data_IF_176622495213
#
_entry.id   IF_176622495213
#
_cell.length_a   1.000
_cell.length_b   1.000
_cell.length_c   1.000
_cell.angle_alpha   90.00
_cell.angle_beta   90.00
_cell.angle_gamma   90.00
#
_symmetry.space_group_name_H-M   'P 1'
#
loop_
_entity.id
_entity.type
_entity.pdbx_description
1 polymer ?
#
# COMPACT_ATOMS: atom_id res chain seq x y z
N UNK A 1 4.31 -0.16 -23.29
CA UNK A 1 4.27 -0.96 -22.30
C UNK A 1 5.67 -0.15 -21.28
N UNK A 2 5.83 -0.30 -20.01
CA UNK A 2 7.02 -0.39 -18.73
C UNK A 2 8.19 -1.06 -19.20
N UNK A 3 9.08 -0.77 -19.05
CA UNK A 3 10.26 -1.43 -19.13
C UNK A 3 10.62 -1.94 -17.28
N UNK A 4 10.80 -2.88 -17.37
CA UNK A 4 11.11 -3.03 -16.20
C UNK A 4 12.63 -3.17 -15.77
N UNK A 5 12.72 -2.70 -14.75
CA UNK A 5 14.29 -2.57 -14.76
C UNK A 5 14.90 -3.18 -13.03
N UNK A 6 15.71 -4.18 -13.31
CA UNK A 6 16.47 -4.63 -12.00
C UNK A 6 17.64 -4.40 -11.47
N UNK A 7 17.54 -3.05 -12.47
CA UNK A 7 19.06 -2.24 -11.67
C UNK A 7 18.69 -1.25 -11.04
N UNK A 8 17.45 -0.82 -10.15
CA UNK A 8 17.61 -0.07 -9.04
C UNK A 8 18.04 -0.46 -7.76
N UNK A 9 18.61 0.61 -7.20
CA UNK A 9 19.75 0.17 -5.72
C UNK A 9 18.62 -0.31 -4.78
N UNK A 10 18.56 -1.43 -4.27
CA UNK A 10 18.10 -1.31 -3.29
C UNK A 10 18.43 -0.89 -2.12
N UNK A 11 19.25 -0.17 -1.86
CA UNK A 11 19.84 0.73 -0.73
C UNK A 11 20.74 1.88 -1.11
N UNK A 12 21.26 2.26 0.23
CA UNK A 12 21.70 3.37 -0.09
C UNK A 12 21.42 4.53 -0.43
N UNK A 13 20.40 4.90 -0.15
CA UNK A 13 19.39 5.98 0.21
C UNK A 13 19.47 6.45 1.33
N UNK A 14 20.32 6.36 2.24
CA UNK A 14 20.63 7.02 3.51
C UNK A 14 19.46 6.99 4.83
N UNK A 15 18.91 6.19 4.50
CA UNK A 15 17.63 5.82 5.42
C UNK A 15 17.07 4.43 5.54
N UNK A 16 17.58 3.97 6.77
CA UNK A 16 17.14 2.19 6.83
C UNK A 16 16.19 1.38 6.48
N UNK A 17 14.68 2.62 6.19
CA UNK A 17 13.44 2.65 6.46
C UNK A 17 13.27 2.10 4.86
N UNK A 18 13.53 3.31 4.12
CA UNK A 18 13.58 3.12 2.32
C UNK A 18 14.53 1.93 1.83
N UNK A 19 15.55 2.06 2.96
CA UNK A 19 16.88 0.95 2.22
C UNK A 19 16.36 -0.69 2.46
N UNK A 20 15.23 -0.10 3.22
CA UNK A 20 14.61 -1.73 3.94
C UNK A 20 13.49 -2.40 2.58
N UNK A 21 12.92 -1.06 2.40
CA UNK A 21 11.72 -1.10 1.77
C UNK A 21 11.53 -1.30 0.29
N UNK A 22 12.70 -1.01 -0.35
CA UNK A 22 13.01 -0.65 -1.75
C UNK A 22 13.81 -2.45 -2.21
N UNK A 23 12.91 -3.05 -3.06
CA UNK A 23 13.52 -4.60 -2.90
C UNK A 23 14.93 -4.37 -4.25
N UNK A 24 14.98 -3.71 -5.09
CA UNK A 24 16.22 -3.11 -6.11
C UNK A 24 15.87 -3.30 -7.05
N UNK A 25 14.43 -3.28 -7.43
CA UNK A 25 13.53 -3.53 -9.26
C UNK A 25 12.85 -2.27 -9.07
N UNK A 26 12.38 -2.39 -10.35
CA UNK A 26 10.85 -1.57 -10.37
C UNK A 26 10.50 -0.92 -11.81
N UNK A 27 9.32 0.00 -12.22
CA UNK A 27 9.56 0.37 -13.45
C UNK A 27 10.49 1.79 -14.14
N UNK A 28 10.85 1.72 -15.20
CA UNK A 28 11.52 2.72 -15.48
C UNK A 28 10.81 3.22 -16.76
N UNK A 29 10.81 4.31 -17.34
CA UNK A 29 10.78 5.33 -18.60
C UNK A 29 11.31 5.97 -19.23
N UNK A 30 11.02 5.86 -20.54
CA UNK A 30 11.76 7.08 -21.29
C UNK A 30 11.08 8.56 -20.81
N UNK A 31 9.90 8.42 -20.37
CA UNK A 31 8.76 9.72 -19.94
C UNK A 31 8.08 9.82 -19.25
N UNK A 32 8.84 11.01 -18.02
CA UNK A 32 7.75 10.68 -16.73
C UNK A 32 6.20 11.37 -17.32
N UNK A 33 4.72 11.00 -16.64
CA UNK A 33 4.76 10.01 -15.43
C UNK A 33 4.79 8.39 -16.34
N UNK A 34 5.26 7.50 -15.85
CA UNK A 34 5.30 5.88 -15.92
C UNK A 34 3.99 5.33 -15.91
N UNK A 35 3.47 5.25 -17.23
CA UNK A 35 2.24 4.10 -18.05
C UNK A 35 2.25 2.97 -17.89
N UNK A 36 1.88 2.52 -16.81
CA UNK A 36 1.87 0.70 -16.60
C UNK A 36 0.64 0.67 -16.91
N UNK A 37 0.69 -0.42 -18.13
CA UNK A 37 -0.48 -1.64 -18.52
C UNK A 37 -1.01 -2.28 -17.66
N UNK A 38 -2.66 -2.76 -17.18
CA UNK A 38 -2.23 -4.02 -16.43
C UNK A 38 -3.84 -4.65 -17.24
N UNK A 39 -4.25 -5.74 -16.84
CA UNK A 39 -5.11 -6.77 -17.25
C UNK A 39 -6.03 -7.80 -16.12
N UNK A 40 -6.90 -8.45 -16.38
CA UNK A 40 -7.22 -9.64 -15.23
C UNK A 40 -7.59 -10.47 -16.39
N UNK A 41 -6.49 -11.58 -15.67
CA UNK A 41 -6.49 -12.97 -16.47
C UNK A 41 -7.79 -13.46 -16.09
N UNK A 42 -8.28 -14.75 -16.64
CA UNK A 42 -9.25 -15.31 -16.56
C UNK A 42 -9.08 -16.93 -17.00
N UNK A 43 -9.40 -18.29 -16.67
CA UNK A 43 -9.30 -19.31 -17.26
C UNK A 43 -8.32 -20.19 -17.10
N UNK A 44 -7.48 -21.14 -18.00
CA UNK A 44 -6.45 -21.67 -17.80
C UNK A 44 -5.13 -21.08 -17.85
N UNK A 45 -4.65 -21.28 -16.59
CA UNK A 45 -3.00 -20.71 -16.42
C UNK A 45 -2.49 -21.60 -16.02
N UNK A 46 -1.06 -22.18 -17.22
CA UNK A 46 -0.51 -23.02 -17.48
C UNK A 46 0.46 -23.39 -16.63
N UNK A 47 1.11 -24.04 -16.40
CA UNK A 47 2.50 -24.37 -14.71
C UNK A 47 4.27 -23.63 -15.05
N UNK A 48 4.03 -23.45 -16.43
CA UNK A 48 5.10 -22.50 -17.25
C UNK A 48 4.87 -21.25 -17.34
N UNK A 49 3.60 -20.86 -17.08
CA UNK A 49 3.44 -18.88 -17.21
C UNK A 49 3.16 -18.67 -15.52
N UNK A 50 3.35 -19.86 -14.61
CA UNK A 50 2.44 -19.29 -13.29
C UNK A 50 4.19 -19.63 -11.90
N UNK A 51 4.37 -18.63 -11.45
CA UNK A 51 5.20 -19.23 -10.34
C UNK A 51 4.40 -19.91 -8.80
N UNK A 52 3.11 -20.22 -8.99
CA UNK A 52 2.40 -21.24 -7.89
C UNK A 52 1.49 -22.29 -8.86
N UNK A 53 1.64 -22.71 -10.10
CA UNK A 53 1.74 -23.74 -10.53
C UNK A 53 0.77 -23.93 -11.15
N UNK A 54 -0.14 -24.23 -12.50
CA UNK A 54 -1.24 -24.56 -13.02
C UNK A 54 -2.55 -24.67 -12.27
N UNK A 55 -3.57 -23.37 -12.90
CA UNK A 55 -4.78 -23.69 -12.19
C UNK A 55 -5.34 -22.95 -12.89
N UNK A 56 -7.17 -22.91 -12.69
CA UNK A 56 -8.35 -22.09 -13.30
C UNK A 56 -8.52 -20.68 -12.79
N UNK A 57 -8.38 -19.96 -13.00
CA UNK A 57 -8.39 -18.48 -12.64
C UNK A 57 -9.67 -18.21 -12.56
N UNK A 58 -10.44 -17.54 -11.54
CA UNK A 58 -11.81 -17.11 -11.10
C UNK A 58 -12.12 -15.71 -12.21
N UNK A 59 -13.61 -15.74 -12.76
CA UNK A 59 -13.82 -14.41 -13.20
C UNK A 59 -13.98 -13.47 -12.24
N UNK A 60 -13.22 -12.14 -12.88
CA UNK A 60 -13.76 -10.96 -11.74
C UNK A 60 -15.04 -10.26 -11.95
N UNK A 61 -15.32 -9.91 -10.58
CA UNK A 61 -16.25 -8.73 -10.80
C UNK A 61 -16.29 -7.54 -11.17
N UNK A 62 -17.12 -6.82 -11.34
CA UNK A 62 -16.94 -5.34 -11.37
C UNK A 62 -16.39 -5.01 -10.20
N UNK A 63 -17.16 -4.82 -9.04
CA UNK A 63 -16.55 -4.78 -7.96
C UNK A 63 -14.89 -4.89 -7.03
N UNK A 64 -14.52 -6.27 -7.41
CA UNK A 64 -13.46 -6.48 -7.54
C UNK A 64 -12.19 -5.65 -8.89
N UNK A 65 -12.53 -5.36 -9.72
CA UNK A 65 -11.97 -4.45 -10.51
C UNK A 65 -12.00 -3.19 -9.96
N UNK A 66 -13.23 -2.65 -9.20
CA UNK A 66 -13.19 -1.36 -8.97
C UNK A 66 -12.13 -1.32 -7.91
N UNK A 67 -12.15 -2.31 -7.00
CA UNK A 67 -11.54 -1.95 -5.49
C UNK A 67 -9.73 -1.98 -6.12
N UNK A 68 -9.25 -2.93 -7.39
CA UNK A 68 -8.06 -2.54 -8.02
C UNK A 68 -7.57 -0.89 -8.45
N UNK A 69 -8.82 -0.60 -9.39
CA UNK A 69 -8.67 1.11 -9.36
C UNK A 69 -8.80 2.02 -8.65
N UNK A 70 -9.26 1.65 -7.60
CA UNK A 70 -9.27 2.49 -6.45
C UNK A 70 -8.05 2.33 -5.60
N UNK A 71 -7.35 1.43 -5.79
CA UNK A 71 -5.71 0.73 -5.13
C UNK A 71 -5.20 1.60 -5.56
N UNK A 72 -4.99 1.43 -7.14
CA UNK A 72 -4.35 1.90 -8.26
C UNK A 72 -3.96 3.19 -8.35
N UNK A 73 -5.23 3.94 -8.07
CA UNK A 73 -5.51 5.53 -7.84
C UNK A 73 -4.89 6.16 -7.06
N UNK A 74 -4.79 5.41 -5.53
CA UNK A 74 -3.87 5.36 -4.20
C UNK A 74 -2.16 5.78 -4.78
N UNK A 75 -1.63 4.66 -5.20
CA UNK A 75 -0.38 5.10 -5.86
C UNK A 75 -0.04 6.42 -6.90
N UNK A 76 -0.93 6.39 -7.94
CA UNK A 76 -1.25 7.35 -9.20
C UNK A 76 -1.21 8.88 -8.14
N UNK A 77 -1.76 8.47 -6.93
CA UNK A 77 -1.94 9.78 -6.15
C UNK A 77 -0.56 10.01 -5.55
N UNK A 78 0.19 9.61 -5.26
CA UNK A 78 1.61 9.94 -4.22
C UNK A 78 2.50 10.25 -5.03
N UNK A 79 2.73 9.18 -6.18
CA UNK A 79 4.36 9.37 -6.86
C UNK A 79 3.68 9.66 -8.87
N UNK A 80 4.84 9.77 -9.57
CA UNK A 80 4.62 9.96 -10.66
C UNK A 80 4.63 8.43 -11.52
N UNK A 81 3.51 7.75 -11.02
CA UNK A 81 3.16 6.56 -11.80
C UNK A 81 1.57 7.08 -12.28
N UNK A 82 1.16 6.38 -13.72
CA UNK A 82 -0.02 6.29 -14.13
C UNK A 82 -0.15 4.51 -14.86
N UNK A 83 -1.69 3.96 -14.57
CA UNK A 83 -2.00 2.99 -15.04
C UNK A 83 -3.21 3.13 -16.01
N UNK A 84 -2.99 1.74 -16.90
CA UNK A 84 -4.17 1.83 -18.00
C UNK A 84 -4.61 0.38 -18.04
N UNK A 85 -5.31 -0.03 -17.76
CA UNK A 85 -6.25 -1.12 -18.21
C UNK A 85 -6.39 -0.98 -20.12
N UNK A 86 -6.06 -2.26 -20.01
CA UNK A 86 -5.70 -3.56 -21.27
C UNK A 86 -6.25 -4.50 -21.70
N UNK A 87 -6.95 -4.62 -22.71
CA UNK A 87 -7.30 -5.68 -23.43
C UNK A 87 -6.01 -6.93 -24.63
N UNK A 88 -5.06 -6.13 -24.39
CA UNK A 88 -3.44 -6.70 -24.94
C UNK A 88 -3.70 -7.92 -24.38
N UNK A 89 -2.88 -8.96 -25.07
CA UNK A 89 -2.24 -10.84 -24.87
C UNK A 89 -1.33 -10.12 -23.71
N UNK A 90 -0.83 -9.35 -23.86
CA UNK A 90 0.73 -8.72 -22.80
C UNK A 90 0.47 -7.31 -22.43
N UNK A 91 1.04 -7.47 -21.18
CA UNK A 91 0.19 -6.69 -20.39
C UNK A 91 1.67 -6.12 -19.46
N UNK A 92 2.02 -4.49 -18.59
CA UNK A 92 2.85 -5.05 -17.68
C UNK A 92 2.64 -5.71 -16.63
N UNK A 93 1.58 -5.70 -15.99
CA UNK A 93 0.70 -6.29 -14.57
C UNK A 93 -0.31 -7.20 -15.19
N UNK A 94 -0.79 -8.55 -14.96
CA UNK A 94 -1.77 -9.02 -14.88
C UNK A 94 -2.05 -10.10 -13.91
N UNK A 95 -3.35 -9.83 -13.08
CA UNK A 95 -4.03 -10.28 -12.08
C UNK A 95 -4.92 -11.33 -12.20
N UNK A 96 -4.53 -12.39 -11.51
CA UNK A 96 -5.12 -13.71 -11.43
C UNK A 96 -6.15 -13.93 -9.87
N UNK A 97 -7.41 -14.39 -9.97
CA UNK A 97 -7.88 -15.01 -8.95
C UNK A 97 -7.51 -16.44 -8.91
N UNK A 98 -7.08 -17.27 -8.03
CA UNK A 98 -6.00 -18.32 -7.50
C UNK A 98 -7.15 -19.12 -6.64
N UNK A 99 -7.59 -20.34 -6.60
CA UNK A 99 -7.91 -20.95 -5.28
C UNK A 99 -7.03 -21.37 -4.78
N UNK A 100 -7.70 -21.62 -3.27
CA UNK A 100 -6.45 -21.76 -1.75
C UNK A 100 -5.76 -23.38 -2.35
N UNK A 101 -5.75 -23.88 -3.53
CA UNK A 101 -5.59 -25.67 -3.72
C UNK A 101 -4.16 -25.21 -4.68
N UNK A 102 -4.08 -23.88 -5.10
CA UNK A 102 -2.90 -23.17 -5.68
C UNK A 102 -2.17 -22.88 -4.94
N UNK A 103 -2.83 -21.13 -3.73
CA UNK A 103 -1.64 -20.71 -3.13
C UNK A 103 -1.52 -21.29 -1.50
N UNK A 104 -2.40 -22.42 -1.21
CA UNK A 104 -2.57 -22.41 0.25
C UNK A 104 -3.24 -21.75 0.74
N UNK A 105 -3.75 -21.98 1.84
CA UNK A 105 -5.37 -21.76 2.75
C UNK A 105 -4.69 -20.37 3.27
N UNK A 106 -3.96 -19.74 3.84
CA UNK A 106 -3.41 -18.99 5.01
C UNK A 106 -2.75 -17.88 3.60
N UNK A 107 -2.61 -17.85 2.43
CA UNK A 107 -1.85 -16.99 1.12
C UNK A 107 -3.24 -16.57 0.90
N UNK A 108 -3.11 -14.77 1.34
CA UNK A 108 -4.28 -14.40 0.73
C UNK A 108 -4.07 -13.71 -0.49
N UNK A 109 -2.86 -12.99 -0.95
CA UNK A 109 -2.15 -12.60 -2.13
C UNK A 109 -0.68 -13.43 -2.29
N UNK A 110 -0.24 -12.99 -3.45
CA UNK A 110 1.23 -13.17 -4.09
C UNK A 110 1.35 -11.97 -5.24
N UNK A 111 2.46 -11.16 -5.30
CA UNK A 111 2.62 -10.52 -6.61
C UNK A 111 4.33 -10.69 -6.73
N UNK A 112 4.33 -11.30 -7.94
CA UNK A 112 5.98 -10.79 -8.75
C UNK A 112 6.55 -9.57 -8.47
N UNK A 113 7.77 -9.55 -8.40
CA UNK A 113 8.28 -8.19 -8.23
C UNK A 113 9.16 -8.11 -10.03
N UNK A 114 8.99 -6.86 -10.23
CA UNK A 114 9.53 -6.24 -11.90
C UNK A 114 10.81 -6.18 -11.32
N UNK A 115 11.26 -7.84 -11.82
CA UNK A 115 12.89 -7.99 -11.85
C UNK A 115 13.41 -8.36 -13.46
N UNK A 116 12.37 -7.90 -14.53
CA UNK A 116 12.76 -8.29 -15.90
C UNK A 116 12.72 -9.60 -16.68
N UNK A 117 12.31 -10.55 -15.57
CA UNK A 117 12.52 -12.00 -15.84
C UNK A 117 11.30 -12.22 -16.97
N UNK A 118 10.30 -11.83 -16.74
CA UNK A 118 9.20 -12.28 -17.72
C UNK A 118 8.23 -11.05 -18.59
N UNK A 119 7.59 -11.04 -19.58
CA UNK A 119 7.14 -9.54 -20.09
C UNK A 119 5.98 -9.34 -18.89
N UNK A 120 5.89 -10.32 -18.51
CA UNK A 120 4.64 -9.59 -17.28
C UNK A 120 5.17 -9.59 -16.03
N UNK A 121 4.17 -9.08 -15.09
CA UNK A 121 4.59 -9.24 -13.80
C UNK A 121 2.68 -10.02 -13.16
N UNK A 122 2.71 -11.02 -12.37
CA UNK A 122 1.63 -11.30 -12.00
C UNK A 122 1.39 -11.52 -10.46
N UNK A 123 0.14 -11.39 -10.67
CA UNK A 123 -0.53 -10.98 -9.24
C UNK A 123 -1.33 -12.21 -8.76
N UNK A 124 -1.66 -12.83 -7.91
CA UNK A 124 -2.31 -13.75 -7.27
C UNK A 124 -3.01 -13.49 -6.37
N UNK A 125 -4.39 -13.38 -6.10
CA UNK A 125 -5.32 -13.40 -5.17
C UNK A 125 -6.33 -14.57 -4.75
N UNK A 126 -6.09 -14.77 -3.41
CA UNK A 126 -7.39 -15.89 -3.11
C UNK A 126 -8.11 -15.62 -2.91
N UNK A 127 -9.07 -16.32 -3.87
CA UNK A 127 -10.59 -15.99 -4.14
C UNK A 127 -11.45 -16.96 -2.76
N UNK A 128 -10.79 -17.71 -2.49
CA UNK A 128 -11.50 -18.62 -0.89
C UNK A 128 -11.07 -18.29 -0.14
N UNK A 129 -9.88 -17.06 0.06
CA UNK A 129 -10.10 -16.49 1.57
C UNK A 129 -11.11 -15.42 2.14
N UNK A 130 -11.63 -15.72 3.29
CA UNK A 130 -12.48 -15.21 3.83
C UNK A 130 -12.58 -13.49 3.79
N UNK A 131 -11.80 -12.99 3.56
CA UNK A 131 -11.43 -11.66 3.50
C UNK A 131 -11.83 -11.09 2.26
N UNK A 132 -11.29 -11.76 0.85
CA UNK A 132 -11.83 -11.60 -0.33
C UNK A 132 -13.06 -10.83 -0.74
N UNK A 133 -14.30 -11.44 0.01
CA UNK A 133 -15.67 -10.82 -0.03
C UNK A 133 -15.30 -9.57 0.42
N UNK A 134 -14.42 -8.40 1.47
CA UNK A 134 -14.63 -7.00 1.85
C UNK A 134 -13.70 -6.30 1.28
N UNK A 135 -13.91 -5.30 0.29
CA UNK A 135 -13.54 -4.80 -0.27
C UNK A 135 -13.20 -3.42 -1.06
N UNK A 136 -14.21 -2.80 0.42
CA UNK A 136 -14.19 -1.61 0.22
C UNK A 136 -13.58 -0.72 1.05
N UNK A 137 -12.56 0.34 0.79
CA UNK A 137 -11.57 0.76 1.57
C UNK A 137 -11.54 1.12 2.74
N UNK A 138 -10.72 0.32 3.27
CA UNK A 138 -10.03 -0.03 4.52
C UNK A 138 -10.77 -1.06 5.24
N UNK A 139 -11.14 -2.04 3.78
CA UNK A 139 -11.84 -3.32 4.32
C UNK A 139 -10.17 -4.15 4.53
N UNK A 140 -9.96 -5.61 4.63
CA UNK A 140 -8.75 -6.51 5.12
C UNK A 140 -8.57 -7.01 3.31
N UNK A 141 -9.59 -7.67 2.46
CA UNK A 141 -9.16 -7.95 1.58
C UNK A 141 -8.72 -6.53 0.47
N UNK A 142 -8.99 -5.47 0.66
CA UNK A 142 -8.61 -4.24 -0.11
C UNK A 142 -7.67 -4.04 0.43
N UNK A 143 -6.86 -4.32 1.91
CA UNK A 143 -5.48 -3.83 2.01
C UNK A 143 -4.20 -5.02 1.68
N UNK A 144 -5.37 -6.03 1.05
CA UNK A 144 -4.11 -7.01 0.47
C UNK A 144 -4.00 -6.52 -1.17
N UNK A 145 -4.74 -5.96 -1.58
CA UNK A 145 -5.07 -5.44 -3.02
C UNK A 145 -3.55 -4.71 -2.86
N UNK A 146 -3.65 -3.08 -1.65
CA UNK A 146 -2.86 -2.76 -1.79
C UNK A 146 -1.49 -3.05 -1.65
N UNK A 147 -0.87 -4.08 -0.67
CA UNK A 147 -0.17 -4.72 -0.59
C UNK A 147 0.91 -5.35 -1.57
N UNK A 148 0.33 -6.36 -2.02
CA UNK A 148 0.72 -6.86 -3.24
C UNK A 148 0.69 -6.06 -4.34
N UNK A 149 0.32 -5.12 -4.67
CA UNK A 149 0.13 -3.49 -5.36
C UNK A 149 1.84 -2.88 -5.39
N UNK A 150 1.94 -3.16 -3.94
CA UNK A 150 3.24 -2.49 -3.38
C UNK A 150 4.87 -3.94 -3.64
N UNK A 151 4.25 -5.13 -4.18
CA UNK A 151 5.16 -6.17 -4.30
C UNK A 151 5.26 -5.82 -6.33
N UNK A 152 4.48 -5.53 -6.69
CA UNK A 152 4.71 -5.15 -8.13
C UNK A 152 5.03 -3.76 -8.61
N UNK A 153 5.55 -2.83 -7.34
CA UNK A 153 5.90 -1.06 -7.71
C UNK A 153 7.64 -1.41 -7.37
N UNK A 154 7.80 -2.95 -6.96
CA UNK A 154 9.16 -2.47 -6.04
C UNK A 154 9.64 -2.84 -4.88
N UNK A 155 8.51 -2.44 -3.90
CA UNK A 155 8.34 -2.86 -2.28
C UNK A 155 8.89 -3.96 -1.85
N UNK A 156 9.58 -4.38 -0.56
CA UNK A 156 9.79 -5.06 -0.12
C UNK A 156 9.00 -5.36 1.15
N UNK A 157 8.86 -6.44 2.41
CA UNK A 157 8.90 -6.08 3.70
C UNK A 157 9.42 -5.80 4.51
N UNK A 158 8.93 -5.11 5.72
CA UNK A 158 10.20 -4.91 7.00
C UNK A 158 11.07 -5.94 7.16
N UNK A 159 10.93 -7.48 6.75
CA UNK A 159 11.23 -8.52 7.46
C UNK A 159 12.75 -8.79 6.06
N UNK A 160 12.44 -9.12 4.74
CA UNK A 160 12.99 -9.60 3.90
C UNK A 160 14.45 -9.24 3.32
N UNK A 161 14.70 -7.93 3.15
CA UNK A 161 16.03 -7.37 3.07
C UNK A 161 16.32 -6.89 1.92
N UNK A 162 15.33 -6.87 0.57
CA UNK A 162 15.31 -6.91 -0.71
C UNK A 162 15.59 -7.97 -1.21
N UNK A 163 15.71 -7.45 -2.38
CA UNK A 163 16.24 -8.40 -3.17
C UNK A 163 18.04 -8.33 -3.73
N UNK A 164 18.87 -9.59 -3.56
CA UNK A 164 20.32 -9.95 -3.46
C UNK A 164 21.11 -9.29 -2.40
N UNK A 165 22.09 -8.25 -3.06
CA UNK A 165 23.19 -8.38 -2.12
C UNK A 165 23.07 -7.06 -0.73
N UNK A 166 22.10 -6.48 -0.68
CA UNK A 166 21.80 -5.44 0.16
C UNK A 166 20.79 -6.05 1.81
N UNK A 167 20.37 -6.98 1.88
CA UNK A 167 19.97 -7.55 3.17
C UNK A 167 19.05 -6.67 3.84
N UNK A 168 19.21 -5.23 3.93
CA UNK A 168 18.76 -3.98 4.67
C UNK A 168 17.13 -4.45 5.51
N UNK A 169 16.76 -4.37 6.63
CA UNK A 169 15.65 -4.86 7.75
C UNK A 169 15.30 -3.84 8.56
N UNK A 170 14.12 -3.49 8.87
CA UNK A 170 13.99 -2.44 10.04
C UNK A 170 14.61 -2.69 10.78
N UNK A 171 15.39 -1.62 11.72
CA UNK A 171 16.09 -2.03 12.76
C UNK A 171 15.37 -2.83 14.15
N UNK A 172 15.95 -3.96 14.06
CA UNK A 172 15.38 -4.80 15.45
C UNK A 172 14.24 -5.64 14.63
N UNK A 173 14.29 -5.52 13.54
CA UNK A 173 12.90 -6.64 12.67
C UNK A 173 14.03 -7.81 12.03
N UNK A 174 13.94 -9.50 12.55
CA UNK A 174 14.68 -10.41 12.12
C UNK A 174 13.49 -11.43 11.54
N UNK A 175 12.39 -11.83 11.77
CA UNK A 175 11.03 -11.88 10.74
C UNK A 175 9.90 -11.25 10.74
N UNK A 176 8.73 -11.58 10.25
CA UNK A 176 7.26 -11.02 10.57
C UNK A 176 6.86 -10.17 11.47
N UNK A 177 7.19 -11.39 12.70
CA UNK A 177 6.08 -10.95 13.33
C UNK A 177 7.16 -9.86 14.49
N UNK A 178 8.07 -9.16 14.51
CA UNK A 178 9.15 -9.17 15.95
C UNK A 178 8.22 -7.01 15.14
N UNK A 179 7.86 -6.44 16.01
CA UNK A 179 7.63 -4.88 15.43
C UNK A 179 8.66 -4.15 15.46
N UNK A 180 9.85 -4.64 15.55
CA UNK A 180 11.34 -4.31 15.37
C UNK A 180 11.61 -2.91 16.50
N UNK A 181 12.21 -2.28 16.83
CA UNK A 181 12.63 -0.87 17.03
C UNK A 181 11.43 0.14 16.83
N UNK A 182 11.45 0.68 17.86
CA UNK A 182 9.99 1.79 17.98
C UNK A 182 9.04 1.37 17.12
N UNK A 183 8.55 0.03 17.45
CA UNK A 183 7.74 -0.51 16.94
C UNK A 183 7.41 -0.02 15.18
N UNK A 184 8.40 -0.41 14.48
CA UNK A 184 8.06 0.70 13.31
C UNK A 184 7.47 -0.45 12.30
N UNK A 185 7.27 -1.83 12.44
CA UNK A 185 6.77 -2.95 11.69
C UNK A 185 5.45 -3.19 12.10
N UNK A 186 4.88 -2.04 11.45
CA UNK A 186 3.11 -2.38 11.50
C UNK A 186 2.37 -1.32 10.56
N UNK A 187 1.16 -1.77 10.40
CA UNK A 187 0.71 -1.51 8.96
C UNK A 187 0.43 -0.26 8.96
N UNK A 188 0.41 0.42 10.23
CA UNK A 188 -0.21 2.06 10.22
C UNK A 188 1.22 3.17 9.83
N UNK A 189 2.37 2.10 9.92
CA UNK A 189 3.37 2.74 9.11
C UNK A 189 3.83 2.67 7.64
N UNK A 190 3.65 1.26 7.37
CA UNK A 190 3.84 0.76 5.94
C UNK A 190 2.82 -0.34 5.68
N UNK A 191 2.28 -0.77 4.42
CA UNK A 191 1.36 -1.66 4.14
C UNK A 191 1.87 -3.07 4.12
N UNK A 192 3.33 -2.81 3.80
CA UNK A 192 4.26 -3.70 3.32
C UNK A 192 4.22 -5.23 4.70
N UNK A 193 4.20 -4.43 6.00
CA UNK A 193 4.10 -4.84 7.26
C UNK A 193 3.05 -5.77 7.58
N UNK A 194 3.36 -7.27 8.09
CA UNK A 194 2.58 -8.40 8.32
C UNK A 194 2.00 -8.12 9.49
N UNK A 195 2.32 -7.06 10.45
CA UNK A 195 1.77 -6.64 11.77
C UNK A 195 0.65 -5.55 11.30
N UNK A 196 -0.65 -6.18 11.43
CA UNK A 196 -1.82 -5.40 10.42
C UNK A 196 -2.27 -4.14 11.39
N UNK A 197 -2.29 -2.93 10.84
CA UNK A 197 -3.28 -1.83 11.62
C UNK A 197 -2.09 -1.50 12.80
N UNK A 198 -2.33 -0.63 14.14
CA UNK A 198 -1.36 -0.48 15.14
C UNK A 198 -2.21 -0.69 16.65
N UNK A 199 -1.11 -0.98 16.67
CA UNK A 199 -0.97 -1.75 18.25
C UNK A 199 -1.69 -1.26 19.26
N UNK A 200 -2.77 -1.88 19.44
CA UNK A 200 -3.58 -1.64 20.63
C UNK A 200 -5.15 -0.96 19.82
N UNK A 201 -5.00 -0.86 18.56
CA UNK A 201 -6.10 -0.23 17.51
C UNK A 201 -6.29 -1.37 16.54
N UNK A 202 -6.42 -2.80 16.63
CA UNK A 202 -6.82 -3.61 15.99
C UNK A 202 -9.02 -3.51 14.98
N UNK A 203 -9.03 -3.95 14.30
CA UNK A 203 -10.14 -4.58 14.13
C UNK A 203 -10.74 -5.78 14.45
N UNK A 204 -11.16 -6.55 14.72
CA UNK A 204 -11.81 -8.09 15.17
C UNK A 204 -12.75 -8.29 13.38
N UNK A 205 -12.82 -7.42 12.83
CA UNK A 205 -13.94 -7.24 11.49
C UNK A 205 -13.19 -7.05 9.85
N UNK A 206 -13.41 -7.82 9.14
CA UNK A 206 -12.95 -7.50 7.89
C UNK A 206 -12.73 -6.61 7.03
N UNK A 207 -14.53 -5.95 7.31
CA UNK A 207 -15.04 -5.01 6.45
C UNK A 207 -14.69 -3.36 6.88
N UNK A 208 -13.72 -3.14 8.15
CA UNK A 208 -13.36 -2.09 7.86
C UNK A 208 -12.15 -1.98 9.37
N UNK A 209 -11.36 -0.59 9.42
CA UNK A 209 -10.51 -0.54 10.51
C UNK A 209 -9.07 -0.61 9.75
N UNK A 210 -8.71 -1.11 8.44
CA UNK A 210 -7.72 -1.52 8.30
C UNK A 210 -6.65 -0.80 7.46
N UNK A 211 -5.68 -0.54 6.45
CA UNK A 211 -5.28 0.40 5.54
C UNK A 211 -5.97 0.77 4.52
N UNK A 212 -6.87 2.01 4.37
CA UNK A 212 -7.58 2.52 3.26
C UNK A 212 -6.42 3.36 2.15
N UNK A 213 -5.34 3.42 2.35
CA UNK A 213 -4.04 3.93 1.89
C UNK A 213 -3.08 3.23 1.40
N UNK A 214 -1.42 4.01 0.72
CA UNK A 214 -0.22 3.58 1.65
C UNK A 214 -0.06 4.12 2.59
N UNK A 215 1.09 4.21 2.92
CA UNK A 215 1.09 4.26 4.49
C UNK A 215 2.74 5.62 4.24
N UNK A 216 2.64 6.24 5.21
CA UNK A 216 4.24 7.13 5.15
C UNK A 216 5.44 7.12 4.38
N UNK A 217 5.80 5.34 5.15
CA UNK A 217 6.96 4.95 4.46
C UNK A 217 6.87 4.30 2.99
N UNK A 218 6.00 3.75 2.82
CA UNK A 218 5.31 3.47 1.51
C UNK A 218 5.76 4.25 0.44
N UNK A 219 4.85 5.77 1.12
CA UNK A 219 4.75 7.17 0.34
C UNK A 219 6.18 7.21 -0.46
N UNK A 220 6.93 7.45 0.83
CA UNK A 220 8.63 7.95 0.91
C UNK A 220 9.38 6.96 0.04
N UNK A 221 9.08 5.87 0.11
CA UNK A 221 9.63 4.87 -1.04
C UNK A 221 9.49 4.82 -1.89
N UNK A 222 8.18 5.44 -2.53
CA UNK A 222 7.20 4.54 -4.16
C UNK A 222 7.64 6.33 -4.82
N UNK A 223 8.00 8.05 -3.97
CA UNK A 223 8.20 8.61 -4.57
C UNK A 223 9.40 9.10 -4.40
N UNK A 224 10.58 8.07 -4.00
CA UNK A 224 12.02 7.72 -4.29
C UNK A 224 12.41 7.25 -5.60
N UNK A 225 11.12 6.36 -5.64
CA UNK A 225 11.36 5.39 -7.21
C UNK A 225 10.84 6.20 -8.39
N UNK A 226 10.11 6.96 -8.27
CA UNK A 226 8.78 7.55 -9.52
C UNK A 226 9.05 8.43 -9.59
N UNK A 227 9.54 9.40 -8.18
CA UNK A 227 9.48 11.05 -7.73
C UNK A 227 8.06 11.21 -7.96
N UNK A 228 7.58 12.64 -7.22
CA UNK A 228 6.70 12.82 -6.08
C UNK A 228 5.31 13.20 -7.32
N UNK A 229 4.34 13.36 -6.89
CA UNK A 229 3.30 13.71 -7.69
C UNK A 229 2.40 15.07 -7.01
N UNK A 230 2.92 16.47 -7.54
CA UNK A 230 2.82 17.56 -6.85
C UNK A 230 1.21 18.09 -7.42
N UNK A 231 0.34 16.86 -7.77
CA UNK A 231 -0.58 17.41 -8.67
C UNK A 231 -2.02 17.50 -7.91
N UNK A 232 -1.56 15.90 -7.04
CA UNK A 232 -2.99 16.09 -5.77
C UNK A 232 -3.16 16.67 -4.73
N UNK A 233 -4.65 17.15 -4.55
CA UNK A 233 -4.76 17.41 -3.40
C UNK A 233 -4.13 19.01 -3.40
N UNK A 234 -4.28 19.91 -4.23
CA UNK A 234 -3.63 21.28 -4.16
C UNK A 234 -4.72 22.32 -3.63
N UNK A 235 -5.81 21.44 -3.71
CA UNK A 235 -6.73 23.02 -2.83
C UNK A 235 -7.17 22.81 -1.57
N UNK A 236 -7.92 23.59 -0.73
CA UNK A 236 -8.16 23.48 0.72
C UNK A 236 -9.04 22.50 1.00
N UNK A 237 -8.47 21.47 1.72
CA UNK A 237 -9.24 20.00 1.89
C UNK A 237 -9.32 20.10 3.25
N UNK A 238 -10.56 19.32 4.04
CA UNK A 238 -10.29 19.21 5.14
C UNK A 238 -11.03 17.65 5.16
N UNK A 239 -9.70 17.12 5.60
CA UNK A 239 -9.72 15.65 6.22
C UNK A 239 -10.12 15.37 8.03
N UNK A 240 -11.67 14.70 7.31
CA UNK A 240 -12.48 14.16 8.79
C UNK A 240 -11.93 12.80 9.72
N UNK A 241 -11.43 12.98 10.65
CA UNK A 241 -11.50 12.09 11.21
C UNK A 241 -13.25 11.18 11.65
N UNK A 242 -12.67 9.51 11.27
CA UNK A 242 -14.01 8.24 11.64
C UNK A 242 -14.32 8.81 12.98
N UNK A 243 -16.09 8.54 13.00
CA UNK A 243 -16.42 8.95 14.31
C UNK A 243 -17.14 8.09 14.72
N UNK A 244 -16.96 6.68 14.17
CA UNK A 244 -17.65 5.20 14.73
C UNK A 244 -16.95 4.17 13.96
N UNK A 245 -17.22 3.10 14.74
CA UNK A 245 -15.89 1.95 13.85
C UNK A 245 -17.29 0.98 12.99
N UNK A 246 -16.92 1.11 11.95
CA UNK A 246 -18.42 0.51 10.63
C UNK A 246 -17.55 1.29 9.18
N UNK A 247 -17.88 0.18 8.37
CA UNK A 247 -17.74 0.62 6.93
C UNK A 247 -17.02 1.58 6.62
N UNK A 248 -15.74 2.32 6.11
CA UNK A 248 -15.62 3.20 5.61
C UNK A 248 -14.64 4.03 6.98
N UNK A 249 -14.45 3.35 8.03
CA UNK A 249 -13.39 3.80 8.90
C UNK A 249 -12.33 2.83 8.61
N UNK A 250 -10.84 3.73 8.56
CA UNK A 250 -9.89 3.12 8.23
C UNK A 250 -8.39 4.23 8.93
N UNK A 251 -7.40 2.94 8.63
CA UNK A 251 -6.15 4.34 8.94
C UNK A 251 -5.85 5.06 7.42
N UNK A 252 -5.27 5.95 7.38
CA UNK A 252 -4.78 6.18 5.88
C UNK A 252 -3.71 7.66 6.46
N UNK A 253 -2.80 7.33 5.48
CA UNK A 253 -1.72 8.65 5.39
C UNK A 253 -2.14 9.67 4.33
N UNK A 254 -1.63 10.97 4.13
CA UNK A 254 -2.32 12.09 4.05
C UNK A 254 -1.12 12.77 3.12
N UNK A 255 -1.49 12.63 1.67
CA UNK A 255 -0.49 12.87 0.89
C UNK A 255 -1.41 14.24 0.39
N UNK A 256 -1.03 15.23 0.33
CA UNK A 256 -1.24 16.36 0.10
C UNK A 256 -0.46 17.39 -0.47
N UNK A 257 -0.82 17.88 -2.20
CA UNK A 257 0.21 18.24 -2.64
C UNK A 257 0.55 20.47 -2.63
N UNK A 258 -0.76 20.70 -1.45
CA UNK A 258 -0.80 21.97 -1.50
C UNK A 258 -1.99 23.31 -1.40
N UNK A 259 -2.32 23.65 -0.76
CA UNK A 259 -3.41 24.49 -0.17
C UNK A 259 -3.66 25.15 1.06
N UNK A 260 -4.31 25.10 1.68
CA UNK A 260 -4.76 25.56 3.41
C UNK A 260 -5.60 24.60 4.06
N UNK A 261 -5.20 23.33 4.33
CA UNK A 261 -5.75 22.10 4.90
C UNK A 261 -6.20 21.97 6.54
N UNK A 262 -7.00 21.13 6.63
CA UNK A 262 -7.64 20.74 7.67
C UNK A 262 -7.85 19.26 8.19
N UNK A 263 -7.64 19.09 9.39
CA UNK A 263 -7.97 17.90 9.82
C UNK A 263 -9.29 18.16 11.37
N UNK A 264 -10.33 18.11 11.05
CA UNK A 264 -11.79 17.98 11.64
C UNK A 264 -11.83 16.90 12.53
N UNK A 265 -12.85 16.63 13.63
CA UNK A 265 -13.28 16.30 14.50
C UNK A 265 -14.47 16.65 14.36
N UNK A 266 -14.98 17.79 13.30
CA UNK A 266 -16.51 18.80 13.94
C UNK A 266 -17.69 17.73 14.27
N UNK A 267 -18.29 18.26 15.00
CA UNK A 267 -19.59 17.60 15.28
C UNK A 267 -19.57 16.15 15.51
N UNK A 268 -18.26 15.37 16.48
CA UNK A 268 -17.74 14.51 17.34
C UNK A 268 -18.08 14.78 18.69
N UNK A 269 -18.51 13.83 19.25
CA UNK A 269 -18.76 14.27 20.81
C UNK A 269 -17.39 13.10 21.09
N UNK A 270 -16.64 12.41 20.43
CA UNK A 270 -15.70 11.73 21.01
C UNK A 270 -14.37 12.21 21.03
N UNK A 271 -13.67 12.20 22.07
CA UNK A 271 -12.34 13.05 22.16
C UNK A 271 -11.08 12.38 21.52
N UNK A 272 -10.30 13.07 20.88
CA UNK A 272 -9.98 12.96 19.84
C UNK A 272 -8.21 13.67 20.37
N UNK A 273 -7.17 12.86 19.74
CA UNK A 273 -6.12 13.18 19.54
C UNK A 273 -5.59 13.99 18.07
N UNK A 274 -5.36 15.10 17.56
CA UNK A 274 -4.69 16.11 16.29
C UNK A 274 -3.61 15.85 16.44
N UNK A 275 -2.74 15.84 15.44
CA UNK A 275 -1.18 15.90 15.19
C UNK A 275 -0.89 16.25 13.73
N UNK A 276 -0.91 17.63 13.59
CA UNK A 276 0.02 18.21 12.46
C UNK A 276 1.17 17.79 11.88
N UNK A 277 2.35 17.08 12.75
CA UNK A 277 3.09 17.27 12.23
C UNK A 277 3.25 16.13 10.73
N UNK A 278 3.90 16.27 9.68
CA UNK A 278 4.42 15.17 8.75
C UNK A 278 5.42 14.67 9.24
N UNK A 279 4.98 12.88 8.61
CA UNK A 279 6.40 12.17 8.98
C UNK A 279 7.58 12.55 9.04
N UNK A 280 8.74 12.28 10.18
CA UNK A 280 9.72 12.09 9.80
C UNK A 280 10.53 10.90 9.20
N UNK A 281 11.29 10.55 8.44
CA UNK A 281 11.30 9.24 7.85
C UNK A 281 12.85 8.35 8.61
N UNK A 282 12.99 9.89 9.83
CA UNK A 282 13.89 8.86 10.49
C UNK A 282 13.60 9.02 12.26
N UNK A 283 14.48 7.78 13.03
CA UNK A 283 14.17 7.70 14.54
C UNK A 283 12.79 7.46 14.78
N UNK A 284 12.45 7.72 15.89
CA UNK A 284 11.11 6.57 16.30
C UNK A 284 9.85 7.08 16.36
N UNK A 285 9.85 8.09 14.91
CA UNK A 285 8.29 9.06 15.09
C UNK A 285 9.01 8.55 13.36
N UNK A 286 9.51 7.55 12.81
CA UNK A 286 9.48 7.65 11.32
C UNK A 286 8.36 7.68 10.32
N UNK A 287 7.63 6.97 10.78
CA UNK A 287 6.33 6.71 10.07
C UNK A 287 5.55 7.59 10.19
N UNK A 288 5.40 8.86 11.07
CA UNK A 288 4.69 10.01 11.75
C UNK A 288 3.63 9.97 13.50
N UNK A 289 2.73 11.02 13.48
CA UNK A 289 2.10 10.59 14.20
C UNK A 289 0.29 10.59 13.84
N UNK A 290 -0.23 9.93 15.14
CA UNK A 290 -1.16 9.69 14.79
C UNK A 290 -2.65 10.71 14.95
N UNK A 291 -3.57 10.99 14.16
CA UNK A 291 -4.78 11.79 14.58
C UNK A 291 -5.60 10.84 14.82
N UNK A 292 -6.35 10.64 15.18
CA UNK A 292 -7.67 9.55 15.72
C UNK A 292 -8.48 10.42 16.71
N UNK A 293 -10.21 9.65 16.59
CA UNK A 293 -10.85 9.93 17.90
C UNK A 293 -10.96 8.48 18.54
N UNK A 294 -10.63 8.27 20.43
CA UNK A 294 -10.54 8.20 21.29
C UNK A 294 -12.08 6.56 20.78
N UNK A 295 -10.71 5.63 21.11
CA UNK A 295 -12.00 3.99 20.54
C UNK A 295 -12.29 4.16 19.23
N UNK A 296 -12.15 4.57 18.04
CA UNK A 296 -12.20 4.36 16.99
C UNK A 296 -11.15 3.90 16.33
N UNK A 297 -11.06 2.91 15.52
CA UNK A 297 -10.11 2.22 14.72
C UNK A 297 -9.95 2.72 13.18
N UNK A 298 -9.39 3.82 13.08
CA UNK A 298 -9.29 4.60 11.79
C UNK A 298 -8.74 6.11 12.32
N UNK A 299 -8.16 6.53 11.45
CA UNK A 299 -7.61 7.80 11.27
C UNK A 299 -6.14 8.46 10.55
N UNK A 300 -5.66 9.57 10.71
CA UNK A 300 -4.87 9.72 10.23
C UNK A 300 -3.23 9.87 10.15
N UNK A 301 -1.81 9.49 9.33
CA UNK A 301 -1.04 9.78 9.68
C UNK A 301 -1.16 11.23 8.57
N UNK A 302 0.09 11.83 8.45
CA UNK A 302 0.48 12.98 7.67
C UNK A 302 2.04 12.23 7.05
N UNK A 303 2.29 12.10 5.22
CA UNK A 303 3.00 12.15 4.89
C UNK A 303 4.51 12.83 5.22
N UNK A 304 5.60 13.05 4.31
CA UNK A 304 6.63 13.59 4.98
C UNK A 304 6.75 14.79 3.57
N UNK A 305 6.79 16.06 4.15
CA UNK A 305 6.86 16.44 3.32
C UNK A 305 5.51 17.77 3.31
N UNK A 306 4.60 16.98 3.08
CA UNK A 306 3.32 17.39 3.81
C UNK A 306 3.23 18.99 4.66
N UNK A 307 2.26 19.51 4.73
CA UNK A 307 2.18 20.82 5.76
C UNK A 307 0.41 20.43 5.94
N UNK A 308 -0.17 20.86 6.99
CA UNK A 308 -1.74 20.79 7.59
C UNK A 308 -1.58 22.12 8.14
N UNK A 309 -2.38 22.86 7.93
CA UNK A 309 -2.47 24.53 8.72
C UNK A 309 -3.28 24.45 9.70
N UNK A 310 -4.13 23.78 9.50
CA UNK A 310 -5.59 23.75 10.40
C UNK A 310 -6.40 22.49 11.13
N UNK A 311 -6.37 22.53 12.15
CA UNK A 311 -7.59 21.37 13.32
C UNK A 311 -8.48 22.11 13.65
N UNK A 312 -9.42 21.46 13.59
CA UNK A 312 -10.61 21.29 13.89
C UNK A 312 -11.05 20.50 15.15
N UNK A 313 -11.36 20.23 16.49
CA UNK A 313 -11.67 19.76 17.46
C UNK A 313 -12.96 18.65 17.00
N UNK A 314 -13.53 18.23 18.02
CA UNK A 314 -14.79 18.16 18.37
C UNK A 314 -15.74 19.09 19.44
N UNK A 315 -16.70 18.91 19.33
CA UNK A 315 -17.95 19.33 20.11
C UNK A 315 -18.25 19.37 21.73
#
# INVERSE_FOLDING_TARGET
MATQNGSIAGSGYGNVYLDSLIWGCGWSYATSPTAITYSFGTGLLFSSESSIGAFIGGIWTDAEKNAFRMALANYSSVCNLQFAESTAETTDLKWWKAPSSAMGENSLGLHEIPENIYPSTYGYFNQDSASWGYLDKGAYGYVTIIHELGHAMGLAHPHDGGGDADATKFPGVTSDNPLGTHEMNQGIWTTMSYNDGWKGHYSEYYDYGWQGTLMALDIAALQKLYGVNTSTATGNDVYRLPKVNDVGSYWSCIWDAGGTDTISNEGSNVACTIDLRAAPLIGANAGGYVSYGTGIIGGYTIANGVIIEAAIGGS
#
